data_IF_398229385966
#
_entry.id   IF_398229385966
#
_cell.length_a   1.000
_cell.length_b   1.000
_cell.length_c   1.000
_cell.angle_alpha   90.00
_cell.angle_beta   90.00
_cell.angle_gamma   90.00
#
_symmetry.space_group_name_H-M   'P 1'
#
loop_
_entity.id
_entity.type
_entity.pdbx_description
1 polymer ?
#
# COMPACT_ATOMS: atom_id res chain seq x y z
N UNK A 1 -12.67 -15.55 -17.67
CA UNK A 1 -11.54 -15.68 -16.94
C UNK A 1 -11.34 -14.74 -16.68
N UNK A 2 -11.11 -13.61 -15.28
CA UNK A 2 -11.25 -12.74 -15.13
C UNK A 2 -10.37 -12.18 -13.79
N UNK A 3 -8.96 -11.94 -14.81
CA UNK A 3 -8.15 -11.28 -14.40
C UNK A 3 -8.71 -9.93 -13.80
N UNK A 4 -8.98 -9.85 -12.06
CA UNK A 4 -9.17 -8.55 -11.32
C UNK A 4 -7.89 -8.18 -10.73
N UNK A 5 -7.57 -7.03 -11.59
CA UNK A 5 -5.70 -6.47 -11.15
C UNK A 5 -6.41 -6.00 -10.00
N UNK A 6 -5.70 -6.23 -8.39
CA UNK A 6 -5.68 -5.75 -7.28
C UNK A 6 -4.80 -4.53 -7.57
N UNK A 7 -5.84 -3.29 -7.28
CA UNK A 7 -4.81 -1.98 -6.93
C UNK A 7 -4.24 -2.21 -5.94
N UNK A 8 -3.14 -2.87 -5.67
CA UNK A 8 -2.20 -2.36 -4.80
C UNK A 8 -1.29 -1.06 -5.44
N UNK A 9 -1.77 -0.09 -4.97
CA UNK A 9 -0.51 1.26 -4.96
C UNK A 9 1.14 0.32 -4.39
N UNK A 10 1.60 0.15 -5.26
CA UNK A 10 2.75 -0.16 -4.80
C UNK A 10 3.74 1.22 -5.27
N UNK A 11 3.47 2.20 -4.02
CA UNK A 11 4.76 3.06 -3.42
C UNK A 11 5.49 2.14 -3.49
N UNK A 12 6.83 1.98 -4.50
CA UNK A 12 8.24 1.78 -3.63
C UNK A 12 7.77 2.73 -2.76
N UNK A 13 7.83 3.21 -1.45
CA UNK A 13 8.06 3.75 -0.27
C UNK A 13 9.68 3.25 -0.18
N UNK A 14 10.69 4.15 -0.89
CA UNK A 14 11.85 5.14 0.00
C UNK A 14 11.53 5.36 0.95
N UNK A 15 11.58 4.69 2.14
CA UNK A 15 11.83 5.08 3.40
C UNK A 15 12.46 5.88 3.31
N UNK A 16 12.36 7.28 3.34
CA UNK A 16 13.58 8.36 3.83
C UNK A 16 14.60 7.60 4.91
N UNK A 17 15.57 8.06 4.90
CA UNK A 17 16.48 7.35 5.89
C UNK A 17 15.90 7.54 6.98
N UNK A 18 15.42 7.02 8.28
CA UNK A 18 15.16 6.89 9.18
C UNK A 18 16.77 5.96 9.72
N UNK A 19 17.40 7.10 10.99
CA UNK A 19 18.79 6.68 10.61
C UNK A 19 18.85 5.53 11.45
N UNK A 20 19.58 4.34 10.33
CA UNK A 20 19.99 2.98 11.00
C UNK A 20 21.60 3.35 11.24
N UNK A 21 21.72 2.70 12.03
CA UNK A 21 23.14 3.21 12.68
C UNK A 21 24.32 2.43 12.07
N UNK A 22 25.69 3.24 11.80
CA UNK A 22 26.96 2.40 11.13
C UNK A 22 27.64 1.55 12.06
N UNK A 23 27.22 0.39 11.49
CA UNK A 23 28.31 -1.03 12.07
C UNK A 23 29.55 -0.36 11.72
N UNK A 24 30.42 -0.27 12.82
CA UNK A 24 32.06 0.00 12.79
C UNK A 24 32.57 -1.23 11.83
N UNK A 25 33.12 -0.59 10.70
CA UNK A 25 34.48 -1.58 10.09
C UNK A 25 33.29 -2.56 9.12
N UNK A 26 33.81 -2.73 8.17
CA UNK A 26 33.68 -3.69 6.94
C UNK A 26 32.20 -2.58 6.13
N UNK A 27 32.54 -1.71 5.31
CA UNK A 27 31.81 -1.73 4.00
C UNK A 27 31.60 -2.58 3.29
N UNK A 28 30.57 -3.23 3.51
CA UNK A 28 30.34 -4.71 2.77
C UNK A 28 28.70 -4.41 2.12
N UNK A 29 28.05 -4.23 1.39
CA UNK A 29 27.09 -3.65 0.86
C UNK A 29 25.89 -4.73 1.16
N UNK A 30 24.96 -4.40 1.88
CA UNK A 30 23.35 -4.94 1.33
C UNK A 30 22.68 -3.93 2.12
N UNK A 31 22.09 -3.08 1.02
CA UNK A 31 20.58 -2.51 1.16
C UNK A 31 19.98 -3.54 0.61
N UNK A 32 19.41 -4.24 1.23
CA UNK A 32 18.30 -5.45 0.92
C UNK A 32 17.03 -4.69 0.85
N UNK A 33 16.17 -4.68 -0.12
CA UNK A 33 14.95 -4.02 -0.13
C UNK A 33 14.52 -4.90 1.09
N UNK A 34 14.08 -4.15 2.04
CA UNK A 34 13.59 -3.96 3.29
C UNK A 34 12.14 -4.05 3.02
N UNK A 35 11.59 -5.03 2.41
CA UNK A 35 9.98 -4.92 1.63
C UNK A 35 9.61 -5.90 3.11
N UNK A 36 9.34 -4.48 4.30
CA UNK A 36 8.75 -5.32 5.65
C UNK A 36 7.10 -5.77 5.05
N UNK A 37 6.77 -6.86 5.06
CA UNK A 37 5.55 -7.37 4.75
C UNK A 37 4.60 -8.04 5.98
N UNK A 38 3.90 -7.25 6.47
CA UNK A 38 2.99 -7.92 7.96
C UNK A 38 2.57 -9.65 7.56
N UNK A 39 2.94 -10.21 8.24
CA UNK A 39 2.00 -11.80 8.14
C UNK A 39 0.66 -11.33 7.09
N UNK A 40 -0.12 -12.50 6.44
CA UNK A 40 -0.84 -12.34 5.57
C UNK A 40 -1.87 -12.33 6.52
N UNK A 41 -2.58 -11.00 6.78
CA UNK A 41 -4.09 -11.48 7.51
C UNK A 41 -4.83 -12.54 6.82
N UNK A 42 -5.03 -13.34 7.97
CA UNK A 42 -5.58 -14.67 7.83
C UNK A 42 -7.27 -13.96 8.42
N UNK A 43 -8.71 -13.58 7.44
CA UNK A 43 -9.41 -13.42 7.56
C UNK A 43 -10.36 -14.93 8.02
N UNK A 44 -10.98 -14.45 9.46
CA UNK A 44 -11.57 -15.38 9.63
C UNK A 44 -12.90 -16.15 8.75
N UNK A 45 -13.02 -17.23 9.27
CA UNK A 45 -14.43 -17.76 8.44
C UNK A 45 -15.55 -17.84 9.13
N UNK A 46 -16.70 -17.36 9.03
CA UNK A 46 -17.73 -16.97 9.75
C UNK A 46 -19.13 -17.77 9.00
N UNK A 47 -19.68 -18.67 10.39
CA UNK A 47 -20.43 -19.21 10.10
C UNK A 47 -21.97 -18.14 9.65
N UNK A 48 -22.76 -18.48 8.67
CA UNK A 48 -23.61 -17.43 8.07
C UNK A 48 -24.96 -17.42 8.97
N UNK A 49 -25.63 -18.67 9.68
CA UNK A 49 -26.42 -18.86 10.38
C UNK A 49 -25.94 -18.81 12.32
N UNK A 50 -24.74 -19.00 12.52
CA UNK A 50 -24.47 -18.67 13.79
C UNK A 50 -24.12 -16.75 13.87
N UNK A 51 -23.86 -16.48 12.75
CA UNK A 51 -24.13 -14.67 12.77
C UNK A 51 -24.88 -13.96 12.93
N UNK A 52 -25.49 -14.64 11.87
CA UNK A 52 -27.02 -13.73 11.56
C UNK A 52 -27.79 -14.01 12.77
N UNK A 53 -27.96 -15.27 13.51
CA UNK A 53 -28.58 -15.25 14.44
C UNK A 53 -28.09 -14.45 16.28
N UNK A 54 -26.51 -14.31 16.29
CA UNK A 54 -25.75 -13.51 16.93
C UNK A 54 -25.86 -11.98 16.55
N UNK A 55 -26.38 -11.44 15.62
CA UNK A 55 -27.21 -10.14 15.23
C UNK A 55 -27.98 -9.62 15.59
N UNK A 56 -29.19 -10.35 15.38
CA UNK A 56 -30.66 -10.74 15.58
C UNK A 56 -30.83 -10.54 17.30
N UNK A 57 -29.91 -11.35 18.02
CA UNK A 57 -29.79 -11.17 19.62
C UNK A 57 -29.32 -9.98 20.03
N UNK A 58 -28.39 -9.23 19.06
CA UNK A 58 -27.72 -7.66 19.68
C UNK A 58 -28.82 -6.72 19.81
N UNK A 59 -28.70 -6.14 20.86
CA UNK A 59 -29.50 -4.99 21.15
C UNK A 59 -28.29 -3.54 20.60
N UNK A 60 -29.39 -3.02 19.35
CA UNK A 60 -28.60 -2.00 18.86
C UNK A 60 -29.11 -1.04 18.64
N UNK A 61 -28.29 0.22 19.59
CA UNK A 61 -28.55 1.66 19.66
C UNK A 61 -28.49 2.49 18.41
N UNK A 62 -29.41 3.67 18.26
CA UNK A 62 -28.51 4.79 17.12
C UNK A 62 -28.42 6.11 17.98
N UNK A 63 -27.25 6.40 18.09
CA UNK A 63 -26.60 7.06 18.64
C UNK A 63 -26.91 8.66 18.23
N UNK A 64 -27.19 10.00 18.55
CA UNK A 64 -27.29 10.82 17.98
C UNK A 64 -26.33 11.70 17.14
N UNK A 65 -24.87 11.41 17.64
CA UNK A 65 -23.85 11.58 17.13
C UNK A 65 -23.58 10.61 16.26
N UNK A 66 -23.12 10.53 14.62
CA UNK A 66 -22.77 9.65 13.90
C UNK A 66 -21.25 8.83 14.20
N UNK A 67 -20.63 9.49 14.64
CA UNK A 67 -19.21 8.55 15.09
C UNK A 67 -19.37 7.83 16.17
N UNK A 68 -19.85 8.71 17.13
CA UNK A 68 -20.27 7.22 18.46
C UNK A 68 -20.88 6.22 17.83
N UNK A 69 -22.14 6.64 17.24
CA UNK A 69 -23.09 5.81 16.87
C UNK A 69 -22.31 4.39 15.79
N UNK A 70 -20.75 5.09 15.12
CA UNK A 70 -20.26 4.14 14.42
C UNK A 70 -19.63 2.68 15.07
N UNK A 71 -18.89 3.85 15.88
CA UNK A 71 -17.80 2.77 17.03
C UNK A 71 -18.70 1.97 17.83
N UNK A 72 -20.06 2.05 18.14
CA UNK A 72 -20.92 1.33 18.43
C UNK A 72 -21.06 0.09 17.85
N UNK A 73 -21.57 0.27 16.48
CA UNK A 73 -22.24 -0.45 15.56
C UNK A 73 -20.62 -1.60 15.35
N UNK A 74 -19.85 -0.49 15.31
CA UNK A 74 -18.60 -1.52 14.69
C UNK A 74 -18.46 -3.13 15.91
N UNK A 75 -18.42 -2.07 17.12
CA UNK A 75 -17.83 -2.98 18.48
C UNK A 75 -19.05 -3.76 18.86
N UNK A 76 -19.84 -3.42 18.21
CA UNK A 76 -21.27 -4.79 18.36
C UNK A 76 -20.62 -6.06 17.21
N UNK A 77 -20.74 -5.32 16.13
CA UNK A 77 -20.78 -6.08 15.09
C UNK A 77 -19.35 -7.46 15.55
N UNK A 78 -18.20 -6.62 15.69
CA UNK A 78 -17.00 -7.32 15.86
C UNK A 78 -17.19 -8.39 17.13
N UNK A 79 -18.21 -8.21 18.10
CA UNK A 79 -18.49 -9.21 19.17
C UNK A 79 -19.85 -9.97 18.68
N UNK A 80 -20.51 -9.96 17.64
CA UNK A 80 -20.97 -11.02 16.74
C UNK A 80 -20.38 -11.92 15.78
N UNK A 81 -19.05 -11.41 15.34
CA UNK A 81 -18.23 -11.73 14.12
C UNK A 81 -17.45 -12.70 15.62
N UNK A 82 -17.02 -12.90 16.64
CA UNK A 82 -16.11 -13.23 17.67
C UNK A 82 -16.93 -14.35 17.95
N UNK A 83 -18.30 -14.66 18.33
CA UNK A 83 -18.94 -16.13 18.72
C UNK A 83 -19.34 -16.40 17.91
N UNK A 84 -19.58 -16.09 16.32
CA UNK A 84 -19.90 -17.19 15.13
C UNK A 84 -18.51 -17.40 13.90
N UNK A 85 -17.33 -16.87 14.79
CA UNK A 85 -15.77 -17.60 14.50
C UNK A 85 -16.00 -19.01 13.82
N UNK A 86 -15.80 -19.66 12.83
CA UNK A 86 -14.92 -21.36 12.43
C UNK A 86 -13.55 -20.78 13.12
N UNK A 87 -13.69 -21.56 14.35
CA UNK A 87 -12.51 -22.14 14.46
C UNK A 87 -11.64 -22.70 13.16
N UNK A 88 -10.45 -21.84 12.85
CA UNK A 88 -10.07 -22.28 11.65
C UNK A 88 -9.49 -24.14 11.69
N UNK A 89 -9.90 -24.80 11.04
CA UNK A 89 -9.69 -26.30 10.92
C UNK A 89 -8.48 -26.51 11.37
N UNK A 90 -7.93 -27.29 12.23
CA UNK A 90 -6.29 -27.41 12.78
C UNK A 90 -5.19 -27.26 11.40
N UNK A 91 -4.86 -26.50 11.63
CA UNK A 91 -4.22 -26.47 10.09
C UNK A 91 -2.92 -27.49 10.03
N UNK A 92 -3.40 -27.67 8.78
CA UNK A 92 -2.71 -28.98 8.14
C UNK A 92 -1.19 -28.63 8.35
N UNK A 93 -0.46 -29.06 9.44
CA UNK A 93 0.53 -28.27 9.62
C UNK A 93 1.90 -28.06 8.75
N UNK A 94 2.38 -27.55 8.70
CA UNK A 94 3.70 -26.71 7.99
C UNK A 94 4.68 -27.60 8.04
N UNK A 95 4.60 -28.34 8.95
CA UNK A 95 5.91 -29.44 9.08
C UNK A 95 5.52 -30.87 9.22
N UNK A 96 5.49 -32.30 8.61
CA UNK A 96 4.85 -33.57 8.65
C UNK A 96 5.41 -33.83 10.00
N UNK A 97 4.69 -34.98 10.64
CA UNK A 97 4.82 -35.71 11.87
C UNK A 97 6.46 -36.27 11.66
N UNK A 98 7.33 -36.44 10.66
CA UNK A 98 8.48 -36.91 11.11
C UNK A 98 9.57 -36.21 11.21
N UNK A 99 9.25 -34.84 10.43
CA UNK A 99 9.87 -33.63 11.06
C UNK A 99 9.70 -33.38 12.44
N UNK A 100 8.82 -33.30 12.94
CA UNK A 100 7.89 -32.83 14.16
C UNK A 100 9.21 -33.92 15.16
N UNK A 101 8.92 -35.29 14.84
CA UNK A 101 9.80 -36.06 15.94
C UNK A 101 11.08 -35.73 15.69
N UNK A 102 12.06 -35.24 15.07
CA UNK A 102 13.18 -35.60 14.75
C UNK A 102 13.51 -33.52 15.17
N UNK A 103 12.51 -33.19 15.27
CA UNK A 103 12.64 -31.95 16.53
C UNK A 103 12.60 -32.21 17.42
N UNK A 104 11.69 -32.95 18.37
CA UNK A 104 11.85 -33.46 19.74
C UNK A 104 12.75 -34.04 19.80
N UNK A 105 13.46 -35.61 18.89
CA UNK A 105 14.81 -35.92 19.48
C UNK A 105 15.61 -35.05 19.54
N UNK A 106 16.06 -34.11 18.72
CA UNK A 106 17.08 -33.13 18.89
C UNK A 106 16.62 -32.30 20.05
N UNK A 107 15.31 -31.97 20.73
CA UNK A 107 15.32 -31.02 22.06
C UNK A 107 16.23 -32.42 22.96
N UNK A 108 15.54 -33.28 23.20
CA UNK A 108 15.67 -34.69 23.76
C UNK A 108 17.63 -34.48 23.80
N UNK A 109 18.70 -34.92 22.72
CA UNK A 109 19.64 -34.97 22.75
C UNK A 109 20.54 -33.48 23.41
N UNK A 110 19.68 -32.29 23.27
CA UNK A 110 20.23 -31.44 23.76
C UNK A 110 20.13 -31.11 24.94
N UNK A 111 19.28 -31.70 25.84
CA UNK A 111 19.10 -31.75 26.98
C UNK A 111 19.60 -32.62 27.89
N UNK A 112 20.14 -34.05 27.09
CA UNK A 112 21.03 -34.99 27.51
C UNK A 112 22.38 -34.43 27.83
N UNK A 113 22.78 -34.37 29.45
CA UNK A 113 24.49 -33.78 29.65
C UNK A 113 25.27 -34.85 29.06
N UNK A 114 25.18 -36.36 28.90
CA UNK A 114 26.04 -37.32 28.43
C UNK A 114 25.77 -37.82 27.13
N UNK A 115 25.02 -37.01 26.37
CA UNK A 115 24.75 -37.00 24.78
C UNK A 115 26.25 -36.71 24.20
N UNK A 116 26.71 -37.57 23.12
CA UNK A 116 28.06 -37.37 22.18
C UNK A 116 27.89 -36.12 21.39
N UNK A 117 28.47 -35.32 20.69
CA UNK A 117 29.03 -34.66 19.87
C UNK A 117 28.60 -35.31 18.73
N UNK A 118 28.64 -36.43 18.01
CA UNK A 118 28.44 -36.63 17.15
C UNK A 118 27.25 -37.33 17.18
N UNK A 119 26.33 -37.78 18.39
CA UNK A 119 24.79 -37.58 17.94
C UNK A 119 23.94 -35.99 17.84
N UNK A 120 24.63 -35.20 18.72
CA UNK A 120 24.55 -33.56 18.51
C UNK A 120 24.35 -33.37 17.07
N UNK A 121 25.55 -33.62 16.48
CA UNK A 121 25.90 -33.38 14.87
C UNK A 121 24.68 -34.05 13.88
N UNK A 122 24.47 -35.39 14.10
CA UNK A 122 23.51 -36.40 13.20
C UNK A 122 22.28 -35.82 13.23
N UNK A 123 21.78 -35.80 14.43
CA UNK A 123 20.53 -35.35 14.16
C UNK A 123 19.59 -34.00 13.95
N UNK A 124 21.02 -32.92 14.53
CA UNK A 124 21.39 -31.35 13.60
C UNK A 124 20.92 -31.87 11.90
N UNK A 125 21.90 -32.80 11.43
CA UNK A 125 22.05 -32.98 10.06
C UNK A 125 20.25 -33.58 9.54
N UNK A 126 19.91 -34.56 10.33
CA UNK A 126 18.79 -35.33 9.89
C UNK A 126 17.46 -34.33 9.80
N UNK A 127 17.14 -33.16 11.45
CA UNK A 127 16.68 -32.24 11.21
C UNK A 127 16.46 -31.60 10.35
N UNK A 128 17.91 -30.98 9.93
CA UNK A 128 17.41 -29.73 8.52
C UNK A 128 17.40 -30.40 7.13
N UNK A 129 17.41 -31.81 7.26
CA UNK A 129 16.86 -32.77 6.03
C UNK A 129 15.55 -32.70 5.73
N UNK A 130 14.85 -33.22 6.96
CA UNK A 130 13.93 -33.04 7.06
C UNK A 130 12.82 -32.26 7.14
N UNK A 131 12.70 -31.41 7.65
CA UNK A 131 12.61 -30.01 7.95
C UNK A 131 12.49 -29.23 6.53
N UNK A 132 13.40 -29.48 5.38
CA UNK A 132 13.89 -29.13 3.67
C UNK A 132 12.49 -29.44 3.21
N UNK A 133 12.50 -31.06 3.55
CA UNK A 133 11.72 -31.83 2.44
C UNK A 133 10.34 -31.73 2.34
N UNK A 134 9.60 -31.55 4.41
CA UNK A 134 8.70 -31.39 4.53
C UNK A 134 7.83 -30.08 4.34
N UNK A 135 8.96 -28.62 4.29
CA UNK A 135 8.36 -27.58 3.73
C UNK A 135 8.60 -27.34 2.11
N UNK A 136 9.16 -28.52 1.71
CA UNK A 136 9.11 -28.49 0.05
C UNK A 136 8.03 -29.49 -0.66
N UNK A 137 7.49 -30.37 0.52
CA UNK A 137 6.18 -31.21 0.36
C UNK A 137 4.95 -30.27 0.61
N UNK A 138 5.31 -29.63 1.64
CA UNK A 138 3.94 -28.63 1.47
C UNK A 138 3.66 -27.30 0.48
N UNK A 139 4.90 -26.57 0.38
CA UNK A 139 4.93 -25.77 -0.61
C UNK A 139 4.31 -26.68 -1.95
N UNK A 140 4.52 -27.88 -2.40
CA UNK A 140 4.14 -28.57 -3.59
C UNK A 140 2.37 -29.14 -3.37
N UNK A 141 1.90 -28.82 -2.22
CA UNK A 141 0.96 -29.41 -2.02
C UNK A 141 -0.21 -27.72 -2.34
N UNK A 142 0.34 -27.19 -1.65
CA UNK A 142 -0.49 -25.92 -1.62
C UNK A 142 -0.74 -25.35 -2.95
N UNK A 143 0.54 -25.04 -4.23
CA UNK A 143 0.79 -24.89 -5.22
C UNK A 143 -0.26 -25.76 -6.08
N UNK A 144 -0.36 -26.67 -5.70
CA UNK A 144 -1.34 -28.18 -6.41
C UNK A 144 -2.71 -27.68 -6.15
N UNK A 145 -2.94 -26.99 -4.54
CA UNK A 145 -4.48 -27.23 -4.38
C UNK A 145 -4.91 -25.68 -5.04
N UNK A 146 -4.04 -24.55 -5.10
CA UNK A 146 -4.49 -23.56 -5.53
C UNK A 146 -4.26 -23.49 -7.50
N UNK A 147 -4.08 -24.61 -7.76
CA UNK A 147 -4.16 -24.82 -9.22
C UNK A 147 -5.57 -25.14 -9.37
N UNK A 148 -5.42 -26.62 -8.62
CA UNK A 148 -6.79 -27.45 -9.11
C UNK A 148 -7.88 -26.29 -8.66
N UNK A 149 -8.02 -25.48 -7.22
CA UNK A 149 -8.98 -24.05 -7.41
C UNK A 149 -9.09 -23.18 -8.50
N UNK A 150 -8.37 -22.75 -9.58
CA UNK A 150 -8.25 -21.94 -10.13
C UNK A 150 -7.60 -20.64 -10.04
N UNK A 151 -6.75 -20.95 -8.38
CA UNK A 151 -6.52 -20.14 -7.85
C UNK A 151 -5.31 -19.27 -8.26
N UNK A 152 -4.97 -17.80 -8.27
CA UNK A 152 -3.78 -17.21 -8.52
C UNK A 152 -2.30 -18.01 -7.63
N UNK A 153 -1.48 -18.92 -8.53
CA UNK A 153 -0.37 -19.00 -8.59
C UNK A 153 0.53 -18.59 -7.63
N UNK A 154 0.77 -16.89 -8.41
CA UNK A 154 1.43 -15.98 -7.94
C UNK A 154 0.87 -15.70 -6.35
N UNK A 155 -0.12 -15.49 -6.08
CA UNK A 155 -0.60 -15.31 -4.98
C UNK A 155 -0.05 -16.11 -3.93
N UNK A 156 -0.50 -17.22 -4.39
CA UNK A 156 0.12 -18.87 -3.29
C UNK A 156 1.78 -19.04 -3.14
N UNK A 157 2.41 -18.38 -3.91
CA UNK A 157 3.65 -18.55 -4.11
C UNK A 157 4.32 -17.52 -3.31
N UNK A 158 3.61 -16.54 -3.50
CA UNK A 158 3.37 -14.92 -2.02
C UNK A 158 3.66 -15.82 -1.05
N UNK A 159 2.39 -16.08 -0.62
CA UNK A 159 2.05 -16.64 0.98
C UNK A 159 2.48 -17.58 1.26
N UNK A 160 3.21 -18.30 0.71
CA UNK A 160 4.52 -19.53 0.96
C UNK A 160 5.59 -19.14 1.34
N UNK A 161 5.91 -18.15 0.77
CA UNK A 161 7.22 -17.22 0.94
C UNK A 161 7.22 -17.06 2.93
N UNK A 162 8.48 -17.38 3.51
CA UNK A 162 8.75 -16.62 4.55
C UNK A 162 9.14 -15.74 4.81
N UNK A 163 8.70 -15.28 6.10
CA UNK A 163 9.00 -13.81 5.91
C UNK A 163 10.45 -12.92 5.38
N UNK A 164 10.24 -11.81 5.01
CA UNK A 164 11.52 -11.33 4.37
C UNK A 164 12.18 -10.49 5.65
N UNK A 165 12.69 -10.61 6.03
CA UNK A 165 13.39 -9.08 7.05
C UNK A 165 12.67 -8.58 7.78
N UNK A 166 12.04 -8.82 8.83
CA UNK A 166 11.46 -7.95 10.14
C UNK A 166 12.73 -6.60 10.32
N UNK A 167 12.20 -5.46 10.13
CA UNK A 167 12.40 -4.48 10.61
C UNK A 167 12.95 -4.99 12.29
N UNK A 168 14.28 -4.93 12.88
CA UNK A 168 14.16 -5.58 13.99
C UNK A 168 14.25 -4.37 14.86
N UNK A 169 14.79 -3.27 14.59
CA UNK A 169 15.00 -2.35 15.29
C UNK A 169 14.77 -0.59 14.38
N UNK A 170 13.83 0.10 15.34
CA UNK A 170 13.58 1.73 14.99
C UNK A 170 13.62 2.89 15.43
N UNK A 171 14.60 4.20 15.85
CA UNK A 171 14.37 5.05 16.58
C UNK A 171 13.39 5.54 16.54
N UNK A 172 12.73 6.13 17.55
CA UNK A 172 11.96 6.91 17.68
C UNK A 172 12.11 8.77 17.25
N UNK A 173 11.84 9.32 17.55
CA UNK A 173 11.88 10.88 17.46
C UNK A 173 12.32 11.54 18.64
N UNK A 174 13.01 10.47 19.51
CA UNK A 174 13.64 11.21 20.39
C UNK A 174 15.11 10.87 20.64
N UNK A 175 15.60 9.51 19.34
CA UNK A 175 16.61 9.13 19.36
C UNK A 175 16.63 7.86 19.69
N UNK A 176 15.68 7.11 20.68
CA UNK A 176 16.01 5.75 21.42
C UNK A 176 15.53 4.46 20.69
N UNK A 177 16.05 3.52 20.29
CA UNK A 177 16.44 2.89 19.93
C UNK A 177 15.07 1.46 20.04
N UNK A 178 13.70 1.87 19.25
CA UNK A 178 12.94 0.76 20.05
C UNK A 178 13.28 -0.68 19.27
N UNK A 179 12.94 -1.72 20.13
CA UNK A 179 13.24 -2.96 19.08
C UNK A 179 12.28 -3.62 19.41
N UNK A 180 11.05 -3.33 20.20
CA UNK A 180 9.76 -4.05 20.18
C UNK A 180 8.96 -3.65 19.40
N UNK A 181 8.30 -5.00 18.98
CA UNK A 181 7.17 -4.53 17.48
C UNK A 181 6.40 -3.64 17.28
N UNK A 182 5.40 -3.44 19.13
CA UNK A 182 4.38 -2.63 18.72
C UNK A 182 4.82 -1.02 18.80
N UNK A 183 6.14 -0.99 20.03
CA UNK A 183 6.66 0.26 19.84
C UNK A 183 6.82 0.93 18.13
N UNK A 184 7.79 -0.40 17.52
CA UNK A 184 8.21 0.36 16.26
C UNK A 184 7.29 1.06 15.35
N UNK A 185 5.68 -0.01 15.81
CA UNK A 185 4.80 0.13 15.05
C UNK A 185 4.13 1.61 15.83
N UNK A 186 3.90 1.91 16.52
CA UNK A 186 3.69 3.38 17.26
C UNK A 186 4.43 4.28 16.40
N UNK A 187 5.94 4.33 16.31
CA UNK A 187 6.67 5.16 15.70
C UNK A 187 6.33 5.05 14.17
N UNK A 188 6.45 4.19 13.71
CA UNK A 188 5.87 4.59 12.00
C UNK A 188 4.08 5.12 12.04
N UNK A 189 3.40 4.67 12.85
CA UNK A 189 2.32 5.22 12.93
C UNK A 189 2.38 7.18 13.35
N UNK A 190 2.94 7.34 14.20
CA UNK A 190 2.74 8.45 14.91
C UNK A 190 4.04 9.55 13.59
N UNK A 191 4.63 8.63 12.93
CA UNK A 191 5.70 9.06 11.63
C UNK A 191 4.66 9.55 10.50
N UNK A 192 4.15 8.68 10.02
CA UNK A 192 3.17 9.13 9.31
C UNK A 192 1.87 9.98 9.35
N UNK A 193 1.38 9.75 10.64
CA UNK A 193 0.26 10.68 11.16
C UNK A 193 0.76 12.09 10.81
N UNK A 194 1.96 12.86 11.53
CA UNK A 194 2.89 14.10 11.79
C UNK A 194 3.01 14.21 10.13
N UNK A 195 3.18 13.55 9.00
CA UNK A 195 3.58 13.77 8.24
C UNK A 195 2.68 14.27 7.13
N UNK A 196 1.52 13.21 7.21
CA UNK A 196 0.70 13.90 6.45
C UNK A 196 -0.83 14.36 7.70
N UNK A 197 -0.35 15.12 8.57
CA UNK A 197 -1.74 16.24 9.35
C UNK A 197 -1.69 17.43 8.73
N UNK A 198 -2.75 17.59 8.24
CA UNK A 198 -3.14 18.91 7.17
C UNK A 198 -2.77 20.18 8.77
N UNK A 199 -1.62 20.76 8.30
CA UNK A 199 -1.52 22.08 9.02
C UNK A 199 -2.58 23.13 8.79
N UNK A 200 -3.10 22.82 7.09
CA UNK A 200 -3.79 24.10 6.93
C UNK A 200 -5.47 24.22 7.19
N UNK A 201 -5.83 25.15 7.97
CA UNK A 201 -7.35 25.39 7.87
C UNK A 201 -8.06 25.15 6.49
N UNK A 202 -8.49 24.24 5.67
CA UNK A 202 -9.23 24.72 4.67
C UNK A 202 -10.77 24.81 4.99
N UNK A 203 -10.74 25.87 4.73
CA UNK A 203 -12.53 26.39 4.65
C UNK A 203 -13.45 25.25 4.29
N UNK A 204 -14.23 24.86 4.75
CA UNK A 204 -15.01 23.53 4.30
C UNK A 204 -15.81 24.62 2.96
N UNK A 205 -16.23 23.99 1.81
CA UNK A 205 -16.72 24.22 0.90
C UNK A 205 -18.44 24.54 1.30
N UNK A 206 -18.96 25.86 0.79
CA UNK A 206 -20.73 25.66 0.66
C UNK A 206 -21.34 25.27 -0.62
N UNK A 207 -21.82 23.54 0.37
CA UNK A 207 -22.41 22.68 -0.05
C UNK A 207 -23.71 23.72 -1.00
N UNK A 208 -24.14 23.08 -1.91
CA UNK A 208 -24.82 23.66 -2.90
C UNK A 208 -26.64 23.02 -2.21
N UNK A 209 -27.81 23.84 -2.21
CA UNK A 209 -28.75 23.81 -1.43
C UNK A 209 -29.22 22.52 -1.60
N UNK A 210 -29.93 21.66 -0.03
CA UNK A 210 -30.24 20.56 -0.46
C UNK A 210 -31.56 19.87 -0.70
N UNK A 211 -30.72 18.49 -1.57
CA UNK A 211 -32.33 17.73 -2.33
C UNK A 211 -32.58 17.28 -1.39
N UNK A 212 -33.85 16.42 -0.97
CA UNK A 212 -33.96 15.05 -0.08
C UNK A 212 -34.16 14.35 -0.61
N UNK A 213 -32.48 13.68 0.47
CA UNK A 213 -31.93 12.14 -0.67
C UNK A 213 -33.07 11.07 -0.58
N UNK A 214 -33.55 10.15 -1.22
CA UNK A 214 -34.22 9.14 -1.37
C UNK A 214 -34.10 8.14 0.05
N UNK A 215 -34.66 7.14 0.91
CA UNK A 215 -34.35 6.39 1.90
C UNK A 215 -33.72 5.39 0.88
N UNK A 216 -32.13 4.93 1.63
CA UNK A 216 -31.36 3.52 1.42
C UNK A 216 -32.31 2.49 1.42
N UNK A 217 -32.66 1.45 0.62
CA UNK A 217 -32.94 -0.04 0.55
C UNK A 217 -32.14 -1.05 0.91
N UNK A 218 -33.06 -1.80 2.01
CA UNK A 218 -32.24 -2.61 2.34
C UNK A 218 -31.74 -3.80 1.26
N UNK A 219 -32.53 -3.87 -0.29
CA UNK A 219 -32.10 -4.66 -1.27
C UNK A 219 -30.57 -3.89 -2.23
N UNK A 220 -30.60 -2.64 -1.56
CA UNK A 220 -29.77 -1.62 -2.07
C UNK A 220 -28.34 -2.00 -1.15
N UNK A 221 -28.01 -2.24 -0.08
CA UNK A 221 -27.45 -2.74 0.66
C UNK A 221 -26.91 -4.58 0.68
N UNK A 222 -27.61 -4.86 0.23
CA UNK A 222 -27.57 -6.50 0.15
C UNK A 222 -27.02 -6.67 -1.15
N UNK A 223 -27.41 -5.72 -2.17
CA UNK A 223 -26.51 -5.82 -3.41
C UNK A 223 -25.25 -5.30 -3.42
N UNK A 224 -24.97 -4.03 -2.62
CA UNK A 224 -23.43 -3.81 -2.32
C UNK A 224 -22.84 -4.65 -1.83
N UNK A 225 -23.20 -5.27 -0.40
CA UNK A 225 -22.36 -6.36 0.11
C UNK A 225 -21.93 -7.53 -0.86
N UNK A 226 -23.43 -8.08 -1.87
CA UNK A 226 -23.18 -9.39 -2.63
C UNK A 226 -21.59 -8.67 -3.35
N UNK A 227 -21.66 -7.43 -3.92
CA UNK A 227 -20.19 -7.53 -4.88
C UNK A 227 -19.20 -7.20 -4.38
N UNK A 228 -19.08 -7.44 -2.94
CA UNK A 228 -17.37 -6.96 -2.18
C UNK A 228 -17.11 -8.70 -2.51
N UNK A 229 -15.38 -8.35 -2.73
CA UNK A 229 -14.54 -9.05 -3.09
C UNK A 229 -14.26 -9.97 -1.58
N UNK A 230 -14.29 -11.83 -1.56
CA UNK A 230 -14.15 -12.23 -0.74
C UNK A 230 -12.13 -11.77 -0.58
N UNK A 231 -11.60 -11.87 0.87
CA UNK A 231 -10.71 -11.98 1.15
C UNK A 231 -10.05 -10.97 0.91
N UNK A 232 -10.53 -9.69 0.29
CA UNK A 232 -10.16 -8.16 0.79
C UNK A 232 -9.58 -7.97 2.14
N UNK A 233 -8.78 -7.13 2.81
CA UNK A 233 -7.61 -6.96 4.03
C UNK A 233 -9.16 -6.16 4.80
N UNK A 234 -9.32 -6.32 6.15
CA UNK A 234 -10.25 -5.12 6.70
C UNK A 234 -9.50 -4.21 7.20
N UNK A 235 -10.54 -2.66 6.71
CA UNK A 235 -10.08 -1.30 7.23
C UNK A 235 -9.41 -1.21 8.27
N UNK A 236 -9.30 0.10 8.97
CA UNK A 236 -9.19 0.49 10.55
C UNK A 236 -9.94 -0.03 11.58
N UNK A 237 -11.44 -0.74 10.91
CA UNK A 237 -12.46 -1.27 11.74
C UNK A 237 -12.09 -2.28 11.83
N UNK A 238 -11.81 -3.30 11.15
CA UNK A 238 -11.31 -4.32 11.21
C UNK A 238 -12.49 -5.58 10.81
N UNK A 239 -13.12 -4.52 10.26
CA UNK A 239 -14.21 -5.09 9.63
C UNK A 239 -14.25 -6.01 8.26
N UNK A 240 -14.25 -6.99 7.80
CA UNK A 240 -13.75 -7.57 6.78
C UNK A 240 -15.07 -8.17 5.49
N UNK A 241 -14.78 -7.76 4.45
CA UNK A 241 -16.02 -8.13 3.23
C UNK A 241 -16.47 -9.45 3.67
N UNK A 242 -15.58 -10.46 4.37
CA UNK A 242 -16.03 -11.50 4.30
C UNK A 242 -17.16 -11.84 5.64
N UNK A 243 -16.39 -11.00 6.78
CA UNK A 243 -17.63 -10.95 7.54
C UNK A 243 -19.41 -10.11 7.06
N UNK A 244 -18.79 -8.92 6.60
CA UNK A 244 -20.04 -8.65 6.07
C UNK A 244 -21.10 -9.83 4.88
N UNK A 245 -20.47 -10.22 3.91
CA UNK A 245 -21.12 -11.42 3.32
C UNK A 245 -21.86 -12.26 3.93
N UNK A 246 -20.89 -12.91 5.51
CA UNK A 246 -21.48 -13.68 6.38
C UNK A 246 -22.36 -13.29 6.98
N UNK A 247 -23.16 -12.15 7.17
CA UNK A 247 -24.09 -11.30 8.09
C UNK A 247 -25.36 -11.33 7.66
N UNK A 248 -26.02 -12.00 6.64
CA UNK A 248 -27.05 -12.17 6.07
C UNK A 248 -27.76 -11.12 6.11
N UNK A 249 -29.37 -11.45 6.33
CA UNK A 249 -30.37 -10.15 5.99
C UNK A 249 -30.33 -9.52 7.63
N UNK A 250 -30.17 -10.18 8.17
CA UNK A 250 -30.26 -9.28 9.72
C UNK A 250 -29.06 -7.80 9.25
N UNK A 251 -27.77 -8.37 8.86
CA UNK A 251 -27.09 -7.53 8.93
C UNK A 251 -27.41 -6.42 7.64
N UNK A 252 -27.64 -6.94 6.69
CA UNK A 252 -28.52 -6.31 5.74
C UNK A 252 -29.88 -5.18 6.49
N UNK A 253 -30.19 -5.40 7.41
CA UNK A 253 -31.49 -4.84 7.96
C UNK A 253 -30.71 -3.91 8.73
N UNK A 254 -29.91 -4.08 9.62
CA UNK A 254 -29.26 -3.53 10.64
C UNK A 254 -28.80 -1.98 9.88
N UNK A 255 -27.59 -2.48 8.93
CA UNK A 255 -27.02 -1.46 8.19
C UNK A 255 -27.93 -0.51 7.90
N UNK A 256 -28.93 -1.08 6.70
CA UNK A 256 -29.99 -0.19 6.06
C UNK A 256 -30.48 1.07 7.19
N UNK A 257 -30.96 0.57 8.52
CA UNK A 257 -31.13 1.18 9.58
C UNK A 257 -30.37 2.41 9.57
N UNK A 258 -28.79 1.85 10.13
CA UNK A 258 -27.86 2.65 10.43
C UNK A 258 -27.64 4.10 9.15
N UNK A 259 -27.66 3.72 8.09
CA UNK A 259 -27.41 4.33 6.92
C UNK A 259 -28.46 5.68 6.67
N UNK A 260 -29.79 4.95 6.96
CA UNK A 260 -30.65 5.98 7.07
C UNK A 260 -30.74 7.05 7.50
N UNK A 261 -30.33 6.40 9.16
CA UNK A 261 -29.97 7.49 10.11
C UNK A 261 -29.33 8.55 9.77
N UNK A 262 -27.88 8.16 9.52
CA UNK A 262 -26.91 9.17 9.26
C UNK A 262 -27.32 9.83 8.11
N UNK A 263 -28.31 9.53 6.96
CA UNK A 263 -28.70 10.25 6.14
C UNK A 263 -29.76 11.65 6.52
N UNK A 264 -30.70 11.20 7.11
CA UNK A 264 -31.07 11.96 8.23
C UNK A 264 -30.84 13.23 8.80
N UNK A 265 -29.85 12.31 9.71
CA UNK A 265 -28.49 13.52 10.31
C UNK A 265 -28.09 14.33 9.12
N UNK A 266 -27.82 14.23 8.34
CA UNK A 266 -26.59 15.13 7.43
C UNK A 266 -25.47 15.17 7.07
N UNK A 267 -24.99 14.17 8.34
CA UNK A 267 -23.80 13.81 8.87
C UNK A 267 -23.40 12.14 8.52
N UNK A 268 -21.91 12.52 8.48
CA UNK A 268 -21.47 10.60 8.24
C UNK A 268 -20.23 10.80 9.32
N UNK A 269 -19.48 9.53 9.63
CA UNK A 269 -19.01 9.52 10.68
C UNK A 269 -17.86 9.57 9.52
N UNK A 270 -17.09 10.12 10.76
CA UNK A 270 -15.50 10.96 10.17
C UNK A 270 -14.46 9.77 9.67
N UNK A 271 -14.71 8.40 9.83
CA UNK A 271 -13.67 8.01 8.93
C UNK A 271 -14.18 6.99 7.89
N UNK A 272 -15.32 7.55 7.02
CA UNK A 272 -16.15 7.45 6.45
C UNK A 272 -15.47 8.64 4.93
N UNK A 273 -14.71 9.51 4.97
CA UNK A 273 -14.69 10.27 4.22
C UNK A 273 -13.69 10.20 2.70
N UNK A 274 -13.15 9.36 3.50
CA UNK A 274 -11.65 9.04 2.37
C UNK A 274 -11.68 8.23 1.33
N UNK A 275 -12.67 7.37 0.64
CA UNK A 275 -12.94 6.97 -0.53
C UNK A 275 -13.69 7.11 -1.98
N UNK A 276 -14.14 8.78 -1.99
CA UNK A 276 -14.63 9.47 -2.17
C UNK A 276 -14.27 9.58 -3.99
N UNK A 277 -13.03 9.95 -4.31
CA UNK A 277 -12.39 10.41 -5.81
C UNK A 277 -13.34 9.58 -7.26
N UNK A 278 -13.47 8.22 -6.21
CA UNK A 278 -13.55 7.54 -7.66
C UNK A 278 -15.20 7.70 -8.10
N UNK A 279 -16.05 8.03 -6.80
CA UNK A 279 -17.40 8.32 -6.92
C UNK A 279 -17.62 9.65 -7.67
N UNK A 280 -17.12 10.22 -6.78
CA UNK A 280 -17.00 11.80 -8.17
C UNK A 280 -16.41 11.71 -9.11
N UNK A 281 -15.54 10.66 -9.76
CA UNK A 281 -15.19 10.92 -10.99
C UNK A 281 -16.10 10.02 -11.84
N UNK A 282 -17.05 9.29 -10.87
CA UNK A 282 -17.74 8.52 -12.24
C UNK A 282 -19.06 8.81 -12.02
N UNK A 283 -19.84 10.29 -11.23
CA UNK A 283 -20.29 10.91 -11.55
C UNK A 283 -20.62 12.16 -12.55
N UNK A 284 -19.65 12.61 -13.30
CA UNK A 284 -19.26 13.45 -13.95
C UNK A 284 -19.29 13.09 -15.55
N UNK A 285 -20.18 13.36 -16.12
CA UNK A 285 -19.90 12.68 -17.23
C UNK A 285 -18.99 12.86 -18.42
N UNK A 286 -18.62 14.69 -18.14
CA UNK A 286 -18.39 15.14 -19.39
C UNK A 286 -16.76 14.74 -19.07
N UNK A 287 -16.37 14.10 -20.48
CA UNK A 287 -14.91 13.63 -20.36
C UNK A 287 -13.98 14.53 -19.96
N UNK A 288 -13.60 15.64 -20.44
CA UNK A 288 -12.84 16.61 -20.53
C UNK A 288 -13.15 17.13 -18.68
N UNK A 289 -14.13 17.30 -18.02
CA UNK A 289 -14.23 18.16 -16.78
C UNK A 289 -13.84 16.82 -16.32
N UNK A 290 -14.14 15.97 -16.09
CA UNK A 290 -13.48 14.48 -15.65
C UNK A 290 -11.92 14.15 -15.50
N UNK A 291 -10.99 14.61 -16.82
CA UNK A 291 -10.04 14.53 -16.92
C UNK A 291 -9.00 15.68 -16.07
N UNK A 292 -9.87 16.91 -16.16
CA UNK A 292 -9.26 18.08 -15.48
C UNK A 292 -9.35 17.68 -14.24
N UNK A 293 -9.93 17.12 -13.41
CA UNK A 293 -10.27 16.48 -11.84
C UNK A 293 -9.63 15.83 -11.42
N UNK A 294 -8.83 14.61 -12.75
CA UNK A 294 -7.78 14.12 -12.34
C UNK A 294 -6.48 14.48 -12.56
N UNK A 295 -6.45 15.41 -13.41
CA UNK A 295 -5.47 16.29 -13.63
C UNK A 295 -4.71 17.12 -12.79
N UNK A 296 -5.73 17.75 -11.79
CA UNK A 296 -5.62 18.80 -10.45
C UNK A 296 -5.59 18.03 -8.95
N UNK A 297 -6.04 16.63 -9.29
CA UNK A 297 -6.05 15.99 -7.57
C UNK A 297 -5.10 14.69 -7.78
N UNK A 298 -5.26 13.64 -8.05
CA UNK A 298 -4.79 12.75 -8.36
C UNK A 298 -3.04 12.85 -8.95
N UNK A 299 -3.23 13.50 -10.01
CA UNK A 299 -1.56 13.46 -10.52
C UNK A 299 -0.72 14.00 -9.72
N UNK A 300 -1.64 15.33 -9.39
CA UNK A 300 0.17 16.06 -7.95
C UNK A 300 -0.14 15.11 -6.76
N UNK A 301 -0.85 14.23 -6.44
CA UNK A 301 -0.84 13.65 -5.12
C UNK A 301 0.07 12.38 -5.83
N UNK A 302 -0.03 11.54 -7.19
CA UNK A 302 1.02 10.42 -7.62
C UNK A 302 2.14 10.91 -7.72
N UNK A 303 2.13 11.91 -8.21
CA UNK A 303 3.72 12.42 -8.85
C UNK A 303 4.37 13.34 -7.43
N UNK A 304 3.89 12.93 -6.13
CA UNK A 304 4.57 14.14 -5.02
C UNK A 304 5.97 13.48 -4.68
N UNK A 305 6.52 14.25 -4.31
CA UNK A 305 8.36 14.12 -4.16
C UNK A 305 9.22 13.84 -5.07
N UNK A 306 8.34 13.71 -6.51
CA UNK A 306 9.29 13.09 -7.54
C UNK A 306 10.17 13.83 -8.17
N UNK A 307 9.94 15.64 -8.06
CA UNK A 307 11.38 16.75 -8.05
C UNK A 307 12.41 16.62 -7.03
N UNK A 308 12.18 15.47 -6.25
CA UNK A 308 13.01 15.55 -5.73
C UNK A 308 14.60 14.02 -5.89
N UNK A 309 13.99 13.25 -6.69
CA UNK A 309 14.08 11.93 -7.15
C UNK A 309 15.32 12.21 -8.37
N UNK A 310 16.36 11.18 -8.51
CA UNK A 310 16.88 10.53 -9.90
C UNK A 310 15.91 10.65 -10.70
N UNK A 311 16.59 10.70 -12.26
CA UNK A 311 15.25 10.33 -13.20
C UNK A 311 16.09 8.66 -13.45
N UNK A 312 15.62 7.76 -13.42
CA UNK A 312 15.75 6.23 -13.38
C UNK A 312 14.37 5.58 -14.41
N UNK A 313 14.83 5.03 -15.60
CA UNK A 313 14.24 3.95 -16.23
C UNK A 313 13.21 3.50 -15.19
N UNK A 314 13.68 3.31 -14.34
CA UNK A 314 12.79 1.37 -13.36
C UNK A 314 11.76 2.85 -12.75
N UNK A 315 11.84 4.23 -12.30
CA UNK A 315 10.91 5.14 -11.98
C UNK A 315 10.13 5.42 -12.77
N UNK A 316 10.41 5.77 -13.95
CA UNK A 316 9.37 6.12 -15.16
C UNK A 316 8.27 4.98 -16.00
N UNK A 317 8.97 3.77 -15.94
CA UNK A 317 8.48 2.59 -16.10
C UNK A 317 7.51 2.02 -15.21
N UNK A 318 7.55 2.76 -13.70
CA UNK A 318 6.25 2.12 -12.48
C UNK A 318 5.31 3.17 -12.45
N UNK A 319 5.65 4.53 -13.02
CA UNK A 319 4.86 5.65 -12.84
C UNK A 319 3.77 5.27 -14.20
N UNK A 320 4.55 5.13 -15.65
CA UNK A 320 4.07 4.55 -16.79
C UNK A 320 2.88 3.13 -16.59
N UNK A 321 3.72 2.33 -15.94
CA UNK A 321 2.59 0.68 -15.71
C UNK A 321 1.28 1.27 -14.83
N UNK A 322 1.68 2.71 -13.57
CA UNK A 322 0.19 2.75 -12.86
C UNK A 322 -0.56 3.75 -13.80
N UNK A 323 0.15 4.58 -14.36
CA UNK A 323 -0.83 5.89 -15.32
C UNK A 323 -1.27 5.00 -16.15
N UNK A 324 -1.16 4.08 -16.97
CA UNK A 324 -1.92 2.73 -17.66
C UNK A 324 -3.20 1.97 -17.06
N UNK A 325 -2.68 1.78 -15.61
CA UNK A 325 -4.27 1.35 -15.37
C UNK A 325 -5.17 2.09 -14.86
N UNK A 326 -4.58 3.24 -14.00
CA UNK A 326 -5.63 4.45 -13.91
C UNK A 326 -6.44 5.08 -15.14
N UNK A 327 -5.69 5.46 -16.33
CA UNK A 327 -6.73 5.31 -17.99
C UNK A 327 -7.51 4.42 -17.92
N UNK A 328 -6.99 2.82 -17.67
CA UNK A 328 -8.22 1.70 -18.27
C UNK A 328 -9.38 2.07 -16.89
N UNK A 329 -9.36 2.46 -15.57
CA UNK A 329 -10.26 2.44 -14.58
C UNK A 329 -10.82 3.76 -15.25
N UNK A 330 -10.34 4.95 -15.60
CA UNK A 330 -10.94 6.16 -15.94
C UNK A 330 -12.17 5.41 -16.89
N UNK A 331 -11.02 5.24 -18.25
CA UNK A 331 -12.28 4.41 -19.53
C UNK A 331 -13.37 3.49 -19.03
N UNK A 332 -13.13 3.05 -18.09
CA UNK A 332 -13.70 1.41 -17.30
C UNK A 332 -13.44 0.29 -18.52
N UNK A 333 -12.20 0.33 -18.74
CA UNK A 333 -11.94 -1.15 -19.40
C UNK A 333 -10.93 -1.51 -19.28
N UNK A 334 -11.38 -3.21 -19.01
CA UNK A 334 -10.52 -3.59 -19.08
C UNK A 334 -9.10 -4.19 -19.38
N UNK A 335 -7.85 -4.72 -19.32
CA UNK A 335 -6.47 -4.65 -19.97
C UNK A 335 -7.11 -6.22 -20.78
N UNK A 336 -8.17 -7.17 -21.16
CA UNK A 336 -8.44 -8.25 -21.89
C UNK A 336 -9.26 -7.73 -22.82
N UNK A 337 -9.92 -6.55 -22.25
CA UNK A 337 -11.50 -5.90 -23.43
C UNK A 337 -10.46 -4.93 -24.58
N UNK A 338 -9.57 -4.10 -23.78
CA UNK A 338 -8.45 -3.37 -24.76
C UNK A 338 -7.34 -4.35 -25.73
N UNK A 339 -6.92 -5.58 -25.48
CA UNK A 339 -6.67 -6.22 -26.35
C UNK A 339 -7.73 -6.85 -27.67
N UNK A 340 -9.08 -7.15 -26.93
CA UNK A 340 -9.76 -8.38 -27.82
C UNK A 340 -10.15 -6.89 -28.91
N UNK A 341 -10.17 -5.79 -28.23
CA UNK A 341 -10.42 -4.57 -29.30
C UNK A 341 -9.28 -4.10 -30.25
N UNK A 342 -8.24 -4.43 -29.32
CA UNK A 342 -7.22 -4.35 -30.21
C UNK A 342 -6.31 -2.37 -30.07
N UNK A 343 -6.87 -2.31 -28.82
CA UNK A 343 -6.85 -0.54 -28.63
C UNK A 343 -5.25 -0.55 -28.05
N UNK A 344 -4.60 0.29 -28.99
CA UNK A 344 -3.12 1.02 -28.57
C UNK A 344 -3.49 1.74 -27.36
N UNK A 345 -2.00 1.82 -26.79
CA UNK A 345 -1.70 2.93 -25.47
C UNK A 345 -1.57 4.25 -25.75
N UNK A 346 -1.80 4.34 -27.37
CA UNK A 346 -1.97 5.46 -27.82
C UNK A 346 -3.12 6.26 -27.64
N UNK A 347 -3.82 5.44 -28.80
CA UNK A 347 -5.54 5.45 -28.31
C UNK A 347 -6.40 5.67 -26.74
N UNK A 348 -5.82 4.69 -25.98
CA UNK A 348 -5.85 4.98 -24.45
C UNK A 348 -5.83 6.55 -24.02
N UNK A 349 -4.81 6.64 -24.38
CA UNK A 349 -4.41 8.48 -23.34
C UNK A 349 -5.12 9.51 -24.19
N UNK A 350 -5.21 9.40 -25.84
CA UNK A 350 -6.32 10.25 -26.32
C UNK A 350 -8.05 10.48 -26.27
N UNK A 351 -8.48 8.63 -25.92
CA UNK A 351 -9.71 8.88 -25.05
C UNK A 351 -9.72 9.39 -23.64
N UNK A 352 -8.46 9.67 -23.09
CA UNK A 352 -8.66 9.37 -21.35
C UNK A 352 -8.49 10.87 -20.87
N UNK A 353 -7.62 11.51 -21.89
CA UNK A 353 -7.08 12.87 -21.82
C UNK A 353 -6.63 13.57 -20.56
N UNK A 354 -5.91 12.11 -19.95
CA UNK A 354 -5.13 12.15 -18.51
C UNK A 354 -3.86 12.82 -19.06
N UNK A 355 -2.93 13.94 -18.70
CA UNK A 355 -1.97 14.35 -18.92
C UNK A 355 -0.77 13.48 -18.14
N UNK A 356 -0.01 13.62 -19.03
CA UNK A 356 1.27 12.47 -19.10
C UNK A 356 2.22 12.58 -18.46
N UNK A 357 2.30 11.90 -16.67
CA UNK A 357 2.89 11.94 -15.41
C UNK A 357 4.38 12.03 -15.77
N UNK A 358 4.97 11.41 -16.94
CA UNK A 358 6.78 11.94 -16.84
C UNK A 358 6.29 13.26 -17.21
N UNK A 359 5.95 13.79 -18.09
CA UNK A 359 6.02 15.19 -18.39
C UNK A 359 5.57 16.39 -17.02
N UNK A 360 4.58 15.83 -16.52
CA UNK A 360 4.04 16.43 -15.16
C UNK A 360 5.32 16.25 -14.19
N UNK A 361 6.22 15.29 -14.27
CA UNK A 361 7.74 14.83 -13.40
C UNK A 361 8.49 16.23 -13.67
N UNK A 362 8.79 16.32 -15.10
CA UNK A 362 9.90 16.93 -15.42
C UNK A 362 9.69 18.28 -15.35
N UNK A 363 8.41 18.81 -15.47
CA UNK A 363 7.81 20.06 -15.35
C UNK A 363 8.28 20.26 -13.29
N UNK A 364 7.58 19.33 -12.84
CA UNK A 364 7.82 19.89 -11.34
C UNK A 364 9.48 19.77 -11.09
N UNK A 365 9.77 19.00 -11.28
CA UNK A 365 11.54 18.75 -11.17
C UNK A 365 11.97 20.12 -11.51
N UNK A 366 12.23 20.45 -12.87
CA UNK A 366 12.19 21.79 -13.18
C UNK A 366 11.81 22.95 -12.52
N UNK A 367 10.53 23.22 -12.13
CA UNK A 367 10.45 24.09 -11.29
C UNK A 367 11.08 23.93 -10.12
N UNK A 368 11.38 23.01 -9.03
CA UNK A 368 11.79 22.32 -7.88
C UNK A 368 13.38 23.34 -8.31
N UNK A 369 13.79 22.64 -9.13
CA UNK A 369 15.04 23.23 -9.13
C UNK A 369 15.70 24.71 -9.42
N UNK A 370 14.66 25.46 -10.52
CA UNK A 370 15.26 26.94 -10.08
C UNK A 370 14.70 27.68 -8.90
N UNK A 371 13.92 27.11 -7.94
CA UNK A 371 12.98 27.40 -7.00
C UNK A 371 14.33 27.64 -6.00
N UNK A 372 15.09 26.01 -6.29
CA UNK A 372 16.64 25.18 -4.96
C UNK A 372 17.35 26.78 -5.27
N UNK A 373 17.97 26.72 -6.49
CA UNK A 373 19.02 27.89 -6.71
C UNK A 373 18.77 29.34 -6.85
N UNK A 374 17.75 29.88 -6.75
CA UNK A 374 17.46 30.80 -6.07
C UNK A 374 16.55 31.59 -4.81
N UNK A 375 16.91 30.35 -4.46
CA UNK A 375 16.40 30.52 -2.28
C UNK A 375 17.76 31.13 -1.82
N UNK A 376 17.73 32.10 -0.98
CA UNK A 376 18.92 32.69 -0.32
C UNK A 376 19.36 32.04 1.43
N UNK A 377 18.12 31.32 1.59
CA UNK A 377 18.82 30.29 2.61
C UNK A 377 19.72 29.75 2.62
N UNK A 378 20.75 29.14 4.16
CA UNK A 378 21.41 28.20 4.12
C UNK A 378 21.14 27.12 4.17
N UNK A 379 20.02 26.69 3.51
CA UNK A 379 19.38 25.46 4.20
C UNK A 379 19.96 24.32 3.27
N UNK A 380 20.30 23.11 4.45
CA UNK A 380 20.91 22.07 3.41
C UNK A 380 20.97 21.31 2.06
N UNK A 381 19.50 21.84 2.25
CA UNK A 381 18.83 21.44 0.21
C UNK A 381 20.05 21.99 -0.66
N UNK A 382 20.50 23.13 -0.71
CA UNK A 382 20.91 23.90 -1.16
C UNK A 382 22.30 23.78 -1.96
N UNK A 383 22.96 23.55 -0.52
CA UNK A 383 24.60 23.16 0.26
C UNK A 383 24.55 21.42 -0.41
N UNK A 384 23.54 20.81 -0.14
CA UNK A 384 23.99 19.34 -0.86
C UNK A 384 24.04 19.38 -2.38
N UNK A 385 23.23 20.27 -2.81
CA UNK A 385 23.08 20.48 -4.56
C UNK A 385 24.61 20.93 -5.01
N UNK A 386 24.76 22.44 -4.31
CA UNK A 386 26.07 22.63 -5.06
C UNK A 386 27.06 21.96 -4.58
N UNK A 387 27.24 21.10 -3.56
CA UNK A 387 28.59 20.16 -3.08
C UNK A 387 29.29 19.39 -4.04
N UNK A 388 30.39 19.62 -4.02
CA UNK A 388 31.53 18.42 -4.95
C UNK A 388 32.34 18.13 -4.30
N UNK A 389 32.18 16.83 -3.88
CA UNK A 389 33.39 16.19 -2.99
C UNK A 389 34.93 16.33 -4.02
N UNK A 390 35.55 16.84 -3.27
CA UNK A 390 37.09 17.09 -4.01
C UNK A 390 37.77 15.99 -3.33
N UNK A 391 37.50 15.61 -1.80
CA UNK A 391 39.02 14.44 -0.79
C UNK A 391 38.53 13.46 -1.08
N UNK A 392 37.00 13.01 -1.73
CA UNK A 392 36.17 11.60 -1.78
C UNK A 392 37.24 10.57 -3.69
N UNK A 393 37.80 9.38 -3.09
CA UNK A 393 37.70 8.94 -4.41
C UNK A 393 36.68 8.44 -4.60
N UNK A 394 36.63 8.76 -6.15
CA UNK A 394 35.11 7.54 -6.84
C UNK A 394 35.01 5.84 -6.49
N UNK A 395 34.37 5.09 -6.02
CA UNK A 395 34.27 4.24 -6.07
C UNK A 395 34.28 3.30 -7.56
N UNK A 396 35.17 2.42 -7.59
CA UNK A 396 35.38 2.00 -8.75
C UNK A 396 34.19 1.36 -9.42
N UNK A 397 33.62 1.16 -10.83
CA UNK A 397 32.31 1.05 -11.61
C UNK A 397 31.53 2.50 -11.44
N UNK A 398 30.35 1.83 -12.39
CA UNK A 398 29.40 3.49 -12.61
C UNK A 398 28.75 3.71 -11.60
N UNK A 399 29.25 5.22 -11.08
CA UNK A 399 28.09 5.59 -9.64
C UNK A 399 26.80 5.70 -9.53
N UNK A 400 26.03 5.67 -8.90
CA UNK A 400 24.60 6.25 -8.89
C UNK A 400 24.54 7.30 -9.54
N UNK A 401 23.14 7.61 -10.46
CA UNK A 401 22.88 8.58 -10.88
C UNK A 401 22.32 9.57 -9.80
N UNK A 402 22.62 10.42 -9.86
CA UNK A 402 22.41 11.78 -8.89
C UNK A 402 21.41 12.51 -9.93
N UNK A 403 20.58 13.05 -8.45
CA UNK A 403 19.38 14.30 -9.23
C UNK A 403 19.55 15.11 -10.24
N UNK A 404 20.73 15.76 -10.13
CA UNK A 404 21.40 16.91 -11.29
C UNK A 404 21.51 15.98 -12.38
N UNK A 405 22.19 14.91 -12.76
CA UNK A 405 22.30 14.33 -13.61
C UNK A 405 21.58 14.56 -14.88
N UNK A 406 20.64 14.79 -14.76
CA UNK A 406 18.90 14.91 -15.33
C UNK A 406 19.33 16.62 -16.33
N UNK A 407 19.67 17.33 -15.28
CA UNK A 407 19.55 18.62 -15.84
C UNK A 407 21.24 18.65 -16.66
N UNK A 408 22.02 18.05 -15.94
CA UNK A 408 23.62 18.15 -16.94
C UNK A 408 23.22 17.36 -18.29
N UNK A 409 22.52 16.14 -18.62
CA UNK A 409 22.12 15.20 -19.65
C UNK A 409 21.58 16.18 -20.57
N UNK A 410 20.56 16.43 -19.77
CA UNK A 410 19.29 17.41 -20.96
C UNK A 410 19.98 19.07 -21.20
N UNK A 411 20.47 19.34 -20.61
CA UNK A 411 21.41 20.69 -21.07
C UNK A 411 22.60 20.40 -22.00
N UNK A 412 23.63 19.83 -21.83
CA UNK A 412 24.30 19.07 -22.60
C UNK A 412 24.04 18.54 -23.94
N UNK A 413 22.66 18.16 -24.03
CA UNK A 413 22.31 17.42 -25.56
C UNK A 413 21.69 18.85 -26.06
N UNK A 414 21.21 19.89 -25.48
CA UNK A 414 20.41 21.48 -26.10
C UNK A 414 21.36 22.44 -26.69
N UNK A 415 22.87 21.74 -25.99
CA UNK A 415 24.13 22.83 -26.33
C UNK A 415 23.88 24.00 -25.35
N UNK A 416 23.29 24.16 -24.30
CA UNK A 416 23.09 25.02 -23.30
C UNK A 416 23.89 25.50 -22.01
N UNK A 417 24.52 26.55 -21.69
CA UNK A 417 25.06 27.02 -20.62
C UNK A 417 24.31 25.98 -19.48
N UNK A 418 25.63 25.85 -18.47
CA UNK A 418 25.40 25.05 -17.40
C UNK A 418 24.09 25.33 -16.57
N UNK A 419 23.48 24.28 -16.53
CA UNK A 419 22.00 24.43 -16.07
C UNK A 419 22.12 25.13 -14.35
N UNK A 420 22.88 25.31 -13.80
CA UNK A 420 22.62 26.10 -12.54
C UNK A 420 22.89 27.27 -12.39
N UNK A 421 23.87 27.79 -14.02
CA UNK A 421 23.79 29.10 -13.76
C UNK A 421 22.42 29.56 -14.79
N UNK A 422 21.97 28.77 -15.44
CA UNK A 422 20.47 29.58 -16.26
C UNK A 422 19.54 29.38 -15.35
N UNK A 423 19.37 28.38 -14.07
CA UNK A 423 18.54 28.60 -13.27
C UNK A 423 18.68 29.63 -12.13
N UNK A 424 19.65 30.48 -11.97
CA UNK A 424 19.73 31.31 -11.00
C UNK A 424 19.05 32.93 -11.69
N UNK A 425 18.49 32.81 -13.07
CA UNK A 425 17.84 33.68 -13.77
C UNK A 425 16.50 33.59 -14.04
N UNK A 426 15.17 33.74 -13.37
CA UNK A 426 13.85 33.07 -13.52
C UNK A 426 13.81 33.46 -15.27
N UNK A 427 13.85 34.77 -15.81
CA UNK A 427 13.55 34.47 -16.88
C UNK A 427 14.21 33.85 -18.49
N UNK A 428 15.47 33.00 -17.88
CA UNK A 428 15.84 32.40 -18.44
C UNK A 428 15.85 30.93 -18.28
N UNK A 429 15.73 30.81 -16.76
CA UNK A 429 15.10 29.23 -16.94
C UNK A 429 13.78 28.96 -17.40
N UNK A 430 13.08 30.12 -17.35
CA UNK A 430 11.76 29.50 -18.21
C UNK A 430 11.37 29.28 -19.55
N UNK A 431 12.50 29.60 -20.71
CA UNK A 431 12.82 29.83 -21.58
C UNK A 431 13.16 28.85 -21.75
N UNK A 432 14.30 27.90 -21.03
CA UNK A 432 15.06 26.83 -20.96
C UNK A 432 14.39 25.31 -20.31
N UNK A 433 12.97 25.39 -20.23
CA UNK A 433 12.11 24.47 -19.51
C UNK A 433 11.93 23.28 -19.95
N UNK A 434 11.34 22.44 -19.95
CA UNK A 434 10.49 21.21 -20.70
C UNK A 434 9.49 21.78 -21.19
N UNK A 435 9.82 21.47 -22.98
CA UNK A 435 8.52 21.65 -23.56
C UNK A 435 6.81 20.67 -23.03
#
# INVERSE_FOLDING_TARGET
>A
MTNCVNFRFSFSKRILPLHVPPHSGEEKKIFKRDTHKPAPLRIPSFSSQELEHAIESCYWKCCEDPSEDYDLLVSGLLRCASSSCLTSSSLASRLDARAMELLEQRRAVKLDPNASHLEKVTISKACRLAVKESVQAYRRLKLLEAAQKGSSIKRCKRDLCDQKAVMSALMDKDGVTQTSRRAIEAVVQNFYTDLFRSSIPVAKCVMPPAEEAPPILESEVAYAIRRMKPGTAPGPDSISADLLRAGGSALCSLLTKHFNHYLRLGRIPNVAAFSSIREVTDQVKDAGLRASLFNASVLPAMCYTTETWPDNKAVAKAMQTTHRALERCFLKTSLRQQREQGIRSSELREKSQLADPLQYMKKSKYRWAGHLLRRKDDRWSLRVTEWLPRDHKRPLGRPPTRWADSFSKSFRERSLPHWMQVARDRAVWKSCGPR
#
